data_IF_315889509497
#
_entry.id   IF_315889509497
#
_cell.length_a   1.000
_cell.length_b   1.000
_cell.length_c   1.000
_cell.angle_alpha   90.00
_cell.angle_beta   90.00
_cell.angle_gamma   90.00
#
_symmetry.space_group_name_H-M   'P 1'
#
loop_
_entity.id
_entity.type
_entity.pdbx_description
1 polymer ?
#
# COMPACT_ATOMS: atom_id res chain seq x y z
N UNK A 1 16.91 -8.24 -13.65
CA UNK A 1 17.91 -9.52 -14.72
C UNK A 1 18.29 -8.63 -15.84
N UNK A 2 17.85 -7.34 -16.46
CA UNK A 2 18.48 -6.59 -17.42
C UNK A 2 19.88 -6.08 -17.18
N UNK A 3 19.67 -5.31 -16.08
CA UNK A 3 20.66 -4.14 -15.62
C UNK A 3 22.20 -5.59 -15.18
N UNK A 4 22.37 -6.61 -15.44
CA UNK A 4 23.47 -7.43 -15.96
C UNK A 4 23.82 -7.23 -17.29
N UNK A 5 23.35 -7.12 -17.75
CA UNK A 5 23.35 -7.31 -19.97
C UNK A 5 24.84 -5.99 -20.19
N UNK A 6 25.55 -6.65 -20.11
CA UNK A 6 27.16 -5.74 -20.84
C UNK A 6 28.28 -5.75 -19.39
N UNK A 7 28.88 -5.45 -19.84
CA UNK A 7 30.47 -5.55 -18.50
C UNK A 7 30.74 -4.43 -19.48
N UNK A 8 31.36 -3.48 -18.53
CA UNK A 8 31.08 -1.73 -18.60
C UNK A 8 32.06 -1.48 -18.89
N UNK A 9 33.28 -2.17 -18.42
CA UNK A 9 35.01 -2.26 -18.43
C UNK A 9 35.53 -3.08 -19.96
N UNK A 10 34.62 -3.96 -20.28
CA UNK A 10 34.80 -4.44 -21.61
C UNK A 10 34.04 -4.97 -22.92
N UNK A 11 33.15 -4.51 -22.64
CA UNK A 11 32.15 -4.58 -24.02
C UNK A 11 31.30 -2.99 -24.30
N UNK A 12 31.22 -2.78 -25.42
CA UNK A 12 30.34 -0.90 -25.67
C UNK A 12 29.24 -1.24 -25.70
N UNK A 13 28.39 -2.34 -25.87
CA UNK A 13 26.98 -2.58 -25.59
C UNK A 13 26.99 -3.64 -24.65
N UNK A 14 25.40 -4.26 -23.89
CA UNK A 14 24.83 -5.25 -23.47
C UNK A 14 23.49 -5.50 -24.19
N UNK A 15 23.30 -7.01 -24.29
CA UNK A 15 22.37 -6.95 -24.90
C UNK A 15 21.61 -8.27 -23.89
N UNK A 16 19.76 -7.62 -24.03
CA UNK A 16 18.86 -9.12 -23.07
C UNK A 16 18.01 -8.82 -23.55
N UNK A 17 17.11 -9.93 -23.62
CA UNK A 17 16.65 -10.57 -24.22
C UNK A 17 15.32 -11.03 -23.15
N UNK A 18 13.61 -10.72 -23.43
CA UNK A 18 12.83 -11.24 -22.82
C UNK A 18 11.68 -12.20 -23.56
N UNK A 19 11.46 -13.25 -23.22
CA UNK A 19 10.55 -14.00 -24.21
C UNK A 19 9.17 -14.12 -23.04
N UNK A 20 8.15 -13.62 -23.89
CA UNK A 20 6.75 -13.36 -23.19
C UNK A 20 5.60 -13.97 -23.65
N UNK A 21 4.49 -13.83 -23.68
CA UNK A 21 3.29 -13.99 -24.06
C UNK A 21 3.04 -12.73 -24.94
N UNK A 22 2.42 -12.81 -26.45
CA UNK A 22 1.80 -11.57 -26.98
C UNK A 22 0.88 -10.80 -25.87
N UNK A 23 0.33 -11.11 -25.17
CA UNK A 23 -0.73 -10.28 -24.16
C UNK A 23 0.47 -9.47 -23.44
N UNK A 24 1.31 -9.79 -23.09
CA UNK A 24 2.41 -9.35 -21.51
C UNK A 24 3.48 -8.64 -22.45
N UNK A 25 3.49 -8.68 -23.94
CA UNK A 25 4.39 -7.78 -24.70
C UNK A 25 4.65 -6.32 -24.24
N UNK A 26 3.65 -5.49 -24.18
CA UNK A 26 3.42 -4.24 -24.15
C UNK A 26 4.20 -3.69 -22.78
N UNK A 27 3.20 -4.47 -22.18
CA UNK A 27 3.44 -4.22 -20.07
C UNK A 27 4.61 -4.71 -20.15
N UNK A 28 5.76 -5.35 -20.60
CA UNK A 28 7.22 -5.57 -20.01
C UNK A 28 7.90 -4.85 -20.99
N UNK A 29 7.18 -4.67 -22.34
CA UNK A 29 8.31 -3.04 -22.80
C UNK A 29 8.38 -1.79 -22.16
N UNK A 30 6.46 -1.20 -21.30
CA UNK A 30 6.72 -0.43 -20.49
C UNK A 30 7.64 -0.57 -19.58
N UNK A 31 7.53 -1.81 -18.86
CA UNK A 31 9.10 -1.73 -17.80
C UNK A 31 10.00 -1.35 -18.17
N UNK A 32 10.67 -1.90 -19.43
CA UNK A 32 11.96 -1.70 -19.78
C UNK A 32 12.40 -0.01 -20.38
N UNK A 33 11.24 0.15 -20.74
CA UNK A 33 11.13 1.88 -21.76
C UNK A 33 11.34 2.14 -20.08
N UNK A 34 10.79 2.56 -19.00
CA UNK A 34 10.94 3.39 -18.03
C UNK A 34 9.06 3.90 -17.84
N UNK A 35 8.98 3.68 -18.81
CA UNK A 35 7.37 4.25 -19.08
C UNK A 35 5.86 3.80 -18.20
N UNK A 36 6.45 2.54 -17.15
CA UNK A 36 5.26 1.91 -16.39
C UNK A 36 5.25 2.96 -15.10
N UNK A 37 4.29 3.21 -14.75
CA UNK A 37 3.90 3.99 -13.88
C UNK A 37 3.94 3.32 -12.78
N UNK A 38 4.75 3.81 -11.07
CA UNK A 38 4.47 3.75 -10.23
C UNK A 38 3.25 3.37 -9.25
N UNK A 39 3.02 2.49 -8.83
CA UNK A 39 1.50 2.53 -8.53
C UNK A 39 1.68 1.96 -7.04
N UNK A 40 0.79 2.94 -5.98
CA UNK A 40 0.76 2.83 -4.47
C UNK A 40 -0.39 0.71 -4.46
N UNK A 41 0.71 0.00 -3.47
CA UNK A 41 -0.34 -1.04 -3.32
C UNK A 41 -1.09 -1.14 -1.69
N UNK A 42 -0.83 0.01 -1.30
CA UNK A 42 -0.90 0.17 0.31
C UNK A 42 -2.70 -0.31 0.29
N UNK A 43 -3.23 0.60 -0.48
CA UNK A 43 -5.25 0.24 -0.32
C UNK A 43 -5.55 -0.98 -0.15
N UNK A 44 -4.61 -1.78 -0.59
CA UNK A 44 -4.86 -3.64 -0.80
C UNK A 44 -4.82 -4.22 1.07
N UNK A 45 -3.94 -3.07 1.54
CA UNK A 45 -3.64 -3.66 2.74
C UNK A 45 -4.12 -2.96 3.82
N UNK A 46 -5.18 -1.93 3.61
CA UNK A 46 -5.53 -1.00 4.54
C UNK A 46 -5.95 -1.25 5.99
N UNK A 47 -6.84 -2.56 5.52
CA UNK A 47 -7.37 -2.93 7.10
C UNK A 47 -6.05 -3.56 8.19
N UNK A 48 -5.00 -4.27 7.54
CA UNK A 48 -3.96 -4.79 8.07
C UNK A 48 -3.34 -3.41 8.95
N UNK A 49 -2.78 -2.51 8.16
CA UNK A 49 -2.18 -1.28 8.02
C UNK A 49 -2.76 -0.72 9.50
N UNK A 50 -3.90 -0.21 9.04
CA UNK A 50 -4.83 0.48 10.63
C UNK A 50 -4.79 -1.01 11.58
N UNK A 51 -4.63 -1.93 11.75
CA UNK A 51 -4.63 -2.40 12.98
C UNK A 51 -3.28 -2.22 13.48
N UNK A 52 -2.04 -2.25 12.70
CA UNK A 52 -0.65 -2.44 13.07
C UNK A 52 -0.45 -0.98 13.54
N UNK A 53 -1.08 0.05 12.89
CA UNK A 53 -0.87 1.37 13.10
C UNK A 53 -1.42 1.36 14.77
N UNK A 54 -2.66 1.20 14.80
CA UNK A 54 -3.57 1.02 16.43
C UNK A 54 -2.87 0.57 16.80
N UNK A 55 -2.16 -0.72 17.19
CA UNK A 55 -1.21 -1.35 18.33
C UNK A 55 -0.21 -0.60 18.56
N UNK A 56 0.53 -0.25 17.34
CA UNK A 56 1.98 1.05 17.56
C UNK A 56 1.45 2.33 18.37
N UNK A 57 0.62 3.10 18.21
CA UNK A 57 0.40 4.01 18.83
C UNK A 57 0.03 4.18 20.55
N UNK A 58 0.66 4.72 21.43
CA UNK A 58 0.20 4.68 23.04
C UNK A 58 -0.96 4.47 23.72
N UNK A 59 -1.86 5.20 23.02
CA UNK A 59 -3.24 5.36 23.45
C UNK A 59 -3.99 3.98 22.83
N UNK A 60 -3.40 3.26 21.77
CA UNK A 60 -4.34 2.63 21.22
C UNK A 60 -5.82 2.84 20.47
N UNK A 61 -5.91 3.98 20.24
CA UNK A 61 -7.13 4.93 19.99
C UNK A 61 -6.44 5.80 19.05
N UNK A 62 -7.51 6.39 18.57
CA UNK A 62 -7.44 7.54 17.21
C UNK A 62 -8.85 7.83 16.88
N UNK A 63 -8.87 9.36 16.42
CA UNK A 63 -9.70 9.84 15.76
C UNK A 63 -9.71 9.42 14.07
N UNK A 64 -11.07 9.54 13.48
CA UNK A 64 -10.97 8.96 11.76
C UNK A 64 -10.01 10.51 11.41
N UNK A 65 -9.95 11.41 11.48
CA UNK A 65 -9.52 12.43 10.97
C UNK A 65 -7.86 12.15 11.23
N UNK A 66 -7.42 11.92 12.27
CA UNK A 66 -5.87 11.90 12.23
C UNK A 66 -5.55 10.44 11.53
N UNK A 67 -6.28 9.66 11.78
CA UNK A 67 -6.05 8.48 11.00
C UNK A 67 -5.49 8.82 9.29
N UNK A 68 -6.82 9.35 8.85
CA UNK A 68 -6.83 9.84 7.32
C UNK A 68 -5.05 10.52 7.09
N UNK A 69 -5.14 11.66 8.02
CA UNK A 69 -4.07 12.26 8.06
C UNK A 69 -2.49 11.85 8.01
N UNK A 70 -2.69 10.38 8.64
CA UNK A 70 -1.66 9.84 9.07
C UNK A 70 -1.45 9.21 6.95
N UNK A 71 -2.19 8.38 6.66
CA UNK A 71 -2.41 7.80 5.09
C UNK A 71 -2.28 8.63 4.19
N UNK A 72 -2.48 10.20 4.25
CA UNK A 72 -2.06 11.47 3.23
C UNK A 72 -0.81 11.20 2.94
N UNK A 73 0.21 11.46 4.17
CA UNK A 73 1.60 11.14 4.65
C UNK A 73 2.22 9.79 3.70
N UNK A 74 1.44 9.16 3.56
CA UNK A 74 1.97 8.13 2.68
C UNK A 74 2.30 7.32 1.15
N UNK A 75 2.37 6.81 0.27
CA UNK A 75 2.74 6.54 -1.01
C UNK A 75 1.30 6.39 -1.89
N UNK A 76 0.34 6.58 -0.32
CA UNK A 76 -0.80 6.24 -1.18
C UNK A 76 -1.71 7.63 -2.21
N UNK A 77 -1.16 8.93 -1.75
CA UNK A 77 -1.39 9.86 -2.62
C UNK A 77 -0.61 10.30 -3.53
N UNK A 78 0.45 9.59 -3.67
CA UNK A 78 1.83 10.27 -4.53
C UNK A 78 1.03 9.46 -5.73
N UNK A 79 0.19 9.09 -6.24
CA UNK A 79 -0.25 8.77 -7.53
C UNK A 79 -1.24 9.70 -7.95
N UNK A 80 -0.60 10.16 -9.23
CA UNK A 80 -1.99 11.15 -9.68
C UNK A 80 -3.17 10.11 -9.91
N UNK A 81 -3.41 9.62 -9.09
CA UNK A 81 -4.97 8.32 -9.27
C UNK A 81 -5.57 8.02 -8.13
N UNK A 82 -5.30 9.42 -7.40
CA UNK A 82 -5.85 8.59 -6.31
C UNK A 82 -5.87 10.17 -5.26
N UNK A 83 -7.16 10.71 -5.10
CA UNK A 83 -7.65 12.14 -4.40
C UNK A 83 -7.90 11.62 -2.67
N UNK A 84 -8.13 13.20 -2.04
CA UNK A 84 -8.21 12.51 -0.69
C UNK A 84 -9.57 12.12 -0.42
N UNK A 85 -10.22 12.49 -1.10
CA UNK A 85 -11.83 11.85 -0.96
C UNK A 85 -11.51 10.34 -1.27
N UNK A 86 -10.88 9.83 -2.40
CA UNK A 86 -10.80 8.51 -2.37
C UNK A 86 -10.01 8.13 -1.13
N UNK A 87 -9.14 8.08 -0.72
CA UNK A 87 -8.45 7.93 0.19
C UNK A 87 -9.06 8.00 1.83
N UNK A 88 -9.94 9.09 2.07
CA UNK A 88 -10.69 8.82 3.25
C UNK A 88 -12.59 7.76 3.09
N UNK A 89 -12.39 7.86 1.53
CA UNK A 89 -13.53 6.29 1.80
C UNK A 89 -12.70 4.86 1.97
N UNK A 90 -11.70 4.66 1.35
CA UNK A 90 -11.05 3.70 1.38
C UNK A 90 -10.50 2.98 2.82
N UNK A 91 -10.45 4.89 3.87
CA UNK A 91 -10.45 4.08 5.30
C UNK A 91 -11.53 3.78 5.78
N UNK A 92 -12.41 4.43 5.59
CA UNK A 92 -13.47 4.44 6.00
C UNK A 92 -14.10 3.00 5.82
N UNK A 93 -14.00 2.50 4.24
CA UNK A 93 -14.31 1.20 4.23
C UNK A 93 -13.40 0.21 4.68
N UNK A 94 -12.08 0.03 4.98
CA UNK A 94 -11.51 -0.50 5.93
C UNK A 94 -11.87 -0.64 7.46
N UNK A 95 -12.31 0.39 7.99
CA UNK A 95 -12.86 0.41 9.20
C UNK A 95 -13.71 -0.09 9.71
N UNK A 96 -14.70 -0.36 8.64
CA UNK A 96 -16.17 -0.95 8.43
C UNK A 96 -15.73 -2.79 8.37
N UNK A 97 -14.70 -3.28 7.55
CA UNK A 97 -14.00 -4.06 7.39
C UNK A 97 -13.77 -4.90 9.24
N UNK A 98 -13.07 -4.07 9.43
CA UNK A 98 -12.25 -4.16 11.10
C UNK A 98 -13.58 -4.17 11.97
N UNK A 99 -14.06 -3.47 11.70
CA UNK A 99 -15.62 -3.41 12.75
C UNK A 99 -16.39 -4.52 12.80
N UNK A 100 -16.70 -4.76 11.53
CA UNK A 100 -17.34 -6.14 11.27
C UNK A 100 -16.41 -7.25 11.69
N UNK A 101 -15.34 -7.35 11.85
CA UNK A 101 -14.55 -8.62 12.12
C UNK A 101 -14.20 -8.52 14.07
N UNK A 102 -15.16 -7.42 14.46
CA UNK A 102 -14.69 -7.67 15.98
C UNK A 102 -13.13 -7.08 16.32
N UNK A 103 -12.47 -6.26 15.21
CA UNK A 103 -10.74 -6.15 15.30
C UNK A 103 -10.67 -4.64 16.09
N UNK A 104 -11.81 -3.80 15.88
CA UNK A 104 -11.97 -2.46 16.60
C UNK A 104 -13.23 -1.41 16.94
N UNK A 105 -12.96 -0.84 17.96
CA UNK A 105 -14.48 -0.95 18.30
C UNK A 105 -14.43 1.12 17.76
N UNK A 106 -15.33 1.50 17.45
CA UNK A 106 -15.86 2.75 17.60
C UNK A 106 -16.90 3.61 18.37
N UNK A 107 -16.21 4.22 19.42
CA UNK A 107 -16.84 5.19 20.29
C UNK A 107 -16.26 6.37 20.43
N UNK A 108 -17.14 7.60 20.97
CA UNK A 108 -17.16 8.49 20.99
C UNK A 108 -15.94 9.11 20.15
N UNK A 109 -16.35 8.90 18.74
CA UNK A 109 -15.68 9.56 17.55
C UNK A 109 -14.33 8.84 17.90
N UNK A 110 -14.16 8.06 18.38
CA UNK A 110 -12.92 7.26 18.55
C UNK A 110 -12.69 6.13 18.39
N UNK A 111 -11.28 5.21 17.14
CA UNK A 111 -11.10 4.11 16.65
C UNK A 111 -10.42 3.73 17.44
N UNK A 112 -10.77 2.16 18.67
CA UNK A 112 -10.07 1.39 19.90
C UNK A 112 -9.62 0.18 18.96
N UNK A 113 -8.13 -0.08 18.93
CA UNK A 113 -8.37 -1.41 19.03
C UNK A 113 -8.82 -2.45 20.06
N UNK A 114 -9.40 -3.96 19.64
CA UNK A 114 -9.48 -4.68 20.68
C UNK A 114 -8.42 -5.57 21.22
N UNK A 115 -8.75 -6.21 22.28
CA UNK A 115 -7.78 -7.40 22.73
C UNK A 115 -7.70 -8.61 21.56
N UNK A 116 -8.91 -8.88 20.88
CA UNK A 116 -8.83 -9.71 19.57
C UNK A 116 -8.12 -9.55 18.44
N UNK A 117 -8.22 -7.99 18.06
CA UNK A 117 -7.65 -6.98 17.14
C UNK A 117 -5.64 -7.30 17.51
N UNK A 118 -5.49 -7.11 18.39
CA UNK A 118 -4.25 -7.26 19.23
C UNK A 118 -3.58 -8.30 19.33
N UNK A 119 -4.03 -9.28 19.35
CA UNK A 119 -3.72 -11.17 19.31
C UNK A 119 -3.34 -11.87 17.89
N UNK A 120 -4.19 -10.97 16.80
CA UNK A 120 -3.93 -11.34 15.59
C UNK A 120 -2.32 -10.85 14.85
N UNK A 121 -2.02 -9.26 15.44
CA UNK A 121 -0.93 -8.83 15.35
C UNK A 121 0.59 -9.92 16.02
N UNK A 122 0.25 -10.58 17.22
CA UNK A 122 1.34 -10.87 17.47
C UNK A 122 1.89 -12.78 16.98
N UNK A 123 0.84 -13.02 15.86
CA UNK A 123 1.18 -14.63 15.45
C UNK A 123 2.19 -14.23 14.40
#
# INVERSE_FOLDING_TARGET
>A
MLGRAGRPQHHDKGYGYVVVSKDQKDQIAGFIEGSAPVRSALRDYLPELILLYLSHIPRKTISFDDLVEFFEQSFLLSSKYTTLTDLSDSVEQAIRILFSAKLVKYENFQLTITSVGLAILKQ
#
